data_IF_773336082527
#
_entry.id   IF_773336082527
#
_cell.length_a   1.000
_cell.length_b   1.000
_cell.length_c   1.000
_cell.angle_alpha   90.00
_cell.angle_beta   90.00
_cell.angle_gamma   90.00
#
_symmetry.space_group_name_H-M   'P 1'
#
loop_
_entity.id
_entity.type
_entity.pdbx_description
1 polymer ?
#
# COMPACT_ATOMS: atom_id res chain seq x y z
N UNK A 1 -7.12 20.78 -4.25
CA UNK A 1 -8.59 20.76 -4.04
C UNK A 1 -9.24 19.53 -4.67
N UNK A 2 -8.70 19.32 -6.30
CA UNK A 2 -9.14 18.82 -7.13
C UNK A 2 -8.73 17.61 -7.23
N UNK A 3 -7.52 16.63 -5.83
CA UNK A 3 -7.50 15.68 -6.27
C UNK A 3 -8.93 14.53 -5.16
N UNK A 4 -9.08 15.16 -4.51
CA UNK A 4 -9.68 14.23 -3.27
C UNK A 4 -10.95 14.52 -3.71
N UNK A 5 -11.39 15.30 -4.77
CA UNK A 5 -12.98 15.41 -5.48
C UNK A 5 -13.02 14.21 -6.69
N UNK A 6 -11.84 14.38 -7.34
CA UNK A 6 -11.62 12.98 -8.09
C UNK A 6 -11.79 11.81 -7.67
N UNK A 7 -10.93 11.18 -6.85
CA UNK A 7 -11.32 10.31 -6.15
C UNK A 7 -12.38 9.68 -5.44
N UNK A 8 -13.19 10.69 -5.34
CA UNK A 8 -14.41 10.67 -4.52
C UNK A 8 -14.78 10.15 -5.71
N UNK A 9 -14.71 10.66 -6.75
CA UNK A 9 -15.94 10.26 -8.16
C UNK A 9 -15.50 8.83 -8.65
N UNK A 10 -14.45 8.86 -8.26
CA UNK A 10 -14.22 7.16 -8.81
C UNK A 10 -14.29 6.50 -8.06
N UNK A 11 -14.50 6.52 -6.22
CA UNK A 11 -14.49 5.85 -5.66
C UNK A 11 -15.91 5.70 -5.68
N UNK A 12 -16.96 6.08 -6.20
CA UNK A 12 -18.32 6.62 -6.24
C UNK A 12 -19.00 5.48 -6.81
N UNK A 13 -18.52 5.58 -8.29
CA UNK A 13 -18.74 5.21 -9.45
C UNK A 13 -18.03 3.48 -9.05
N UNK A 14 -17.23 3.54 -8.59
CA UNK A 14 -17.02 1.72 -8.38
C UNK A 14 -17.85 1.23 -7.39
N UNK A 15 -18.20 2.23 -6.64
CA UNK A 15 -19.17 1.29 -5.24
C UNK A 15 -18.36 0.24 -4.10
N UNK A 16 -19.16 0.21 -3.69
CA UNK A 16 -18.81 -0.69 -2.11
C UNK A 16 -18.37 -1.84 -2.32
N UNK A 17 -19.09 -2.83 -2.98
CA UNK A 17 -18.74 -4.22 -3.13
C UNK A 17 -17.34 -4.14 -4.51
N UNK A 18 -16.96 -3.47 -5.12
CA UNK A 18 -15.38 -3.34 -6.10
C UNK A 18 -14.71 -2.89 -5.09
N UNK A 19 -14.92 -1.66 -4.09
CA UNK A 19 -14.00 -1.32 -3.49
C UNK A 19 -13.55 -2.29 -2.41
N UNK A 20 -14.54 -2.96 -1.60
CA UNK A 20 -13.80 -3.96 -1.12
C UNK A 20 -13.25 -5.08 -1.15
N UNK A 21 -14.14 -5.77 -2.63
CA UNK A 21 -12.98 -6.41 -3.25
C UNK A 21 -11.49 -6.57 -3.67
N UNK A 22 -10.88 -4.75 -4.21
CA UNK A 22 -9.79 -4.91 -4.03
C UNK A 22 -9.18 -4.58 -2.82
N UNK A 23 -10.11 -3.65 -1.84
CA UNK A 23 -9.07 -3.73 -0.48
C UNK A 23 -8.75 -5.36 -0.37
N UNK A 24 -9.39 -6.33 -0.58
CA UNK A 24 -9.21 -7.84 -0.29
C UNK A 24 -7.90 -8.51 -1.42
N UNK A 25 -8.30 -8.36 -1.80
CA UNK A 25 -7.32 -7.98 -3.06
C UNK A 25 -5.97 -7.62 -2.93
N UNK A 26 -5.64 -6.68 -2.58
CA UNK A 26 -4.60 -6.26 -2.14
C UNK A 26 -4.24 -6.56 -0.47
N UNK A 27 -5.26 -6.88 0.44
CA UNK A 27 -4.31 -7.37 1.41
C UNK A 27 -4.85 -6.62 2.76
N UNK A 28 -5.32 -5.74 2.10
CA UNK A 28 -5.10 -4.46 3.43
C UNK A 28 -6.71 -4.90 4.24
N UNK A 29 -7.35 -5.96 4.03
CA UNK A 29 -8.38 -6.48 5.08
C UNK A 29 -7.92 -7.87 6.18
N UNK A 30 -6.86 -8.26 6.04
CA UNK A 30 -6.43 -8.83 6.76
C UNK A 30 -5.20 -9.25 6.64
N UNK A 31 -3.83 -9.46 8.30
CA UNK A 31 -2.42 -9.40 8.31
C UNK A 31 -1.90 -10.05 7.23
N UNK A 32 -0.94 -9.58 6.92
CA UNK A 32 0.18 -9.69 6.30
C UNK A 32 0.72 -11.09 6.16
N UNK A 33 0.92 -11.87 7.10
CA UNK A 33 1.00 -13.16 7.53
C UNK A 33 2.54 -13.24 7.33
N UNK A 34 3.33 -12.11 8.11
CA UNK A 34 4.70 -11.80 8.35
C UNK A 34 5.10 -12.56 9.23
N UNK A 35 6.04 -13.25 9.50
CA UNK A 35 6.72 -14.34 10.17
C UNK A 35 7.11 -13.67 11.44
N UNK A 36 6.47 -13.00 12.00
CA UNK A 36 7.10 -11.72 13.10
C UNK A 36 5.67 -12.21 13.77
N UNK A 37 5.71 -11.82 15.37
CA UNK A 37 4.88 -11.95 16.58
C UNK A 37 4.35 -10.39 16.49
N UNK A 38 2.94 -10.68 16.86
CA UNK A 38 2.10 -8.97 17.43
C UNK A 38 2.00 -8.21 16.22
N UNK A 39 1.92 -8.72 14.87
CA UNK A 39 1.41 -8.41 13.67
C UNK A 39 -0.44 -7.84 13.96
N UNK A 40 -0.66 -6.06 13.99
CA UNK A 40 -1.70 -6.00 14.28
C UNK A 40 -2.71 -5.75 12.90
N UNK A 41 -4.12 -5.92 13.79
CA UNK A 41 -5.05 -6.23 12.28
C UNK A 41 -5.44 -4.70 11.57
N UNK A 42 -6.13 -4.65 10.56
CA UNK A 42 -6.77 -3.90 10.26
C UNK A 42 -8.00 -2.91 11.18
N UNK A 43 -8.51 -1.82 11.07
CA UNK A 43 -9.65 -1.14 11.56
C UNK A 43 -10.08 -0.71 10.23
N UNK A 44 -11.64 -0.72 10.21
CA UNK A 44 -12.08 -0.18 9.18
C UNK A 44 -13.51 -0.41 9.17
N UNK A 45 -14.42 0.19 8.60
CA UNK A 45 -15.85 0.01 8.76
C UNK A 45 -16.60 -1.62 8.39
N UNK A 46 -17.22 -1.88 8.71
CA UNK A 46 -18.50 -2.86 7.87
C UNK A 46 -19.19 -2.72 6.92
N UNK A 47 -18.71 -3.51 5.56
CA UNK A 47 -19.22 -3.19 4.16
C UNK A 47 -20.82 -2.76 4.17
N UNK A 48 -21.44 -3.55 5.08
CA UNK A 48 -22.81 -4.01 5.15
C UNK A 48 -23.80 -2.20 5.60
N UNK A 49 -22.47 -1.64 6.34
CA UNK A 49 -23.33 -0.13 7.00
C UNK A 49 -22.18 1.24 6.18
N UNK A 50 -21.68 0.70 5.16
CA UNK A 50 -21.20 1.91 4.83
C UNK A 50 -22.16 2.81 3.73
N UNK A 51 -22.38 4.02 3.48
CA UNK A 51 -22.80 5.23 2.85
C UNK A 51 -22.39 5.66 2.54
N UNK A 52 -22.93 6.42 1.50
CA UNK A 52 -21.99 7.36 0.23
C UNK A 52 -20.78 8.44 1.18
N UNK A 53 -20.91 8.76 2.01
CA UNK A 53 -19.62 9.58 2.99
C UNK A 53 -18.93 8.45 3.32
N UNK A 54 -19.14 7.37 3.91
CA UNK A 54 -17.91 6.60 4.30
C UNK A 54 -16.98 6.21 2.68
N UNK A 55 -17.76 5.33 1.92
CA UNK A 55 -16.98 4.89 0.64
C UNK A 55 -16.11 6.69 -0.04
N UNK A 56 -16.99 7.49 0.41
CA UNK A 56 -16.24 9.03 -0.12
C UNK A 56 -14.98 9.54 0.63
N UNK A 57 -15.07 9.46 1.86
CA UNK A 57 -13.55 9.12 2.82
C UNK A 57 -12.95 7.93 2.44
N UNK A 58 -13.10 7.09 2.40
CA UNK A 58 -12.29 6.12 2.20
C UNK A 58 -11.33 6.34 0.42
N UNK A 59 -12.06 6.70 -0.22
CA UNK A 59 -11.43 6.90 -1.62
C UNK A 59 -10.13 7.74 -1.72
N UNK A 60 -10.37 8.73 -0.42
CA UNK A 60 -8.78 9.32 -0.85
C UNK A 60 -7.78 8.91 0.40
N UNK A 61 -8.73 8.13 1.09
CA UNK A 61 -7.44 7.32 2.05
C UNK A 61 -7.68 8.09 3.47
N UNK A 62 -8.97 8.17 3.82
CA UNK A 62 -9.32 8.44 5.37
C UNK A 62 -10.44 7.45 5.58
N UNK A 63 -10.84 7.30 7.05
CA UNK A 63 -11.90 6.32 7.73
C UNK A 63 -11.21 5.06 8.04
N UNK A 64 -10.06 4.75 7.81
CA UNK A 64 -9.58 3.34 7.68
C UNK A 64 -8.55 3.55 8.66
N UNK A 65 -7.64 2.47 9.29
CA UNK A 65 -6.31 2.52 9.90
C UNK A 65 -5.80 1.54 9.21
N UNK A 66 -4.45 1.17 8.61
CA UNK A 66 -3.70 -0.33 8.26
C UNK A 66 -2.50 0.14 8.63
N UNK A 67 -1.74 -0.77 9.46
CA UNK A 67 -0.67 -1.26 9.68
C UNK A 67 0.82 -0.70 8.24
N UNK A 68 1.94 0.19 8.82
CA UNK A 68 2.61 0.67 7.48
C UNK A 68 3.46 -0.88 7.06
N UNK A 69 2.99 -2.09 7.54
CA UNK A 69 3.46 -3.00 6.50
C UNK A 69 2.65 -3.65 5.94
N UNK A 70 1.66 -3.63 6.13
CA UNK A 70 0.27 -3.72 5.26
C UNK A 70 0.55 -3.14 3.80
N UNK A 71 0.54 -1.07 4.46
CA UNK A 71 1.46 -0.77 3.07
C UNK A 71 2.08 -0.70 2.60
N UNK A 72 2.92 -1.18 2.79
CA UNK A 72 4.70 -1.56 1.81
C UNK A 72 4.69 -2.56 0.88
N UNK A 73 3.22 -3.45 1.66
CA UNK A 73 3.13 -5.10 0.81
C UNK A 73 2.09 -4.62 -0.68
N UNK A 74 1.48 -3.81 -0.16
CA UNK A 74 0.58 -3.13 -1.41
C UNK A 74 0.97 -2.89 -2.30
N UNK A 75 2.07 -1.39 -1.74
CA UNK A 75 2.66 -0.45 -2.93
C UNK A 75 3.72 -1.64 -3.57
N UNK A 76 4.57 -2.43 -3.25
CA UNK A 76 5.25 -3.41 -3.38
C UNK A 76 4.43 -4.71 -4.53
N UNK A 77 3.33 -4.65 -4.18
CA UNK A 77 2.46 -5.62 -5.05
C UNK A 77 1.75 -4.67 -6.37
N UNK A 78 1.83 -3.14 -5.95
CA UNK A 78 1.51 -2.18 -7.62
C UNK A 78 2.61 -2.19 -7.97
N UNK A 79 4.19 -2.00 -8.04
CA UNK A 79 4.93 -1.99 -8.54
C UNK A 79 6.31 -3.01 -8.87
N UNK A 80 5.26 -4.16 -8.34
CA UNK A 80 6.35 -5.66 -9.10
C UNK A 80 6.05 -6.82 -10.20
N UNK A 81 5.36 -5.71 -10.64
CA UNK A 81 4.06 -6.62 -11.89
C UNK A 81 3.22 -6.85 -11.35
N UNK A 82 2.42 -6.34 -10.40
CA UNK A 82 1.38 -6.80 -10.04
C UNK A 82 0.92 -7.75 -8.78
N UNK A 83 1.62 -8.56 -8.24
CA UNK A 83 2.12 -9.70 -7.55
C UNK A 83 2.44 -9.20 -5.93
N UNK A 84 0.98 -10.17 -5.64
CA UNK A 84 1.18 -10.09 -3.87
C UNK A 84 1.58 -10.95 -3.68
N UNK A 85 2.59 -10.64 -2.48
CA UNK A 85 4.13 -11.34 -1.93
C UNK A 85 3.42 -11.37 -0.55
N UNK A 86 3.95 -12.65 0.44
CA UNK A 86 4.11 -12.53 1.86
C UNK A 86 4.96 -11.69 2.04
N UNK A 87 5.16 -10.73 3.22
CA UNK A 87 6.70 -10.18 3.16
C UNK A 87 7.05 -11.41 4.43
N UNK A 88 8.78 -11.53 4.45
CA UNK A 88 8.85 -12.49 5.45
C UNK A 88 10.69 -11.79 5.86
N UNK A 89 11.03 -12.26 7.17
CA UNK A 89 12.16 -11.69 7.70
C UNK A 89 13.28 -13.09 7.79
N UNK A 90 12.03 -14.30 7.80
CA UNK A 90 13.41 -15.92 7.95
C UNK A 90 13.38 -16.34 6.35
N UNK A 91 14.16 -16.77 5.82
CA UNK A 91 14.68 -17.47 4.45
C UNK A 91 15.01 -18.46 4.96
N UNK A 92 16.00 -18.87 6.21
CA UNK A 92 16.54 -20.28 6.03
C UNK A 92 16.89 -20.68 7.54
N UNK A 93 16.98 -21.82 7.94
CA UNK A 93 17.91 -22.23 9.32
C UNK A 93 19.14 -23.01 9.03
N UNK A 94 20.24 -23.11 9.18
CA UNK A 94 21.56 -23.52 9.00
C UNK A 94 22.34 -23.54 10.33
N UNK A 95 23.06 -24.84 10.40
CA UNK A 95 24.27 -24.35 11.60
C UNK A 95 24.82 -23.85 11.52
N UNK A 96 26.12 -23.96 12.70
CA UNK A 96 27.23 -22.98 12.73
C UNK A 96 28.21 -23.00 11.47
N UNK A 97 28.13 -24.30 11.21
CA UNK A 97 29.26 -24.86 9.89
C UNK A 97 28.39 -25.13 8.86
N UNK A 98 27.58 -23.80 8.54
CA UNK A 98 26.91 -24.04 7.43
C UNK A 98 26.05 -25.12 6.70
N UNK A 99 26.19 -26.35 7.48
CA UNK A 99 24.60 -27.00 7.43
C UNK A 99 22.91 -26.53 6.86
N UNK A 100 22.70 -26.63 5.74
CA UNK A 100 21.17 -26.24 5.47
C UNK A 100 20.56 -27.27 6.72
N UNK A 101 19.21 -26.55 7.61
CA UNK A 101 17.97 -27.34 8.36
C UNK A 101 17.10 -27.24 8.07
N UNK A 102 16.65 -25.92 7.21
CA UNK A 102 15.38 -25.80 7.45
C UNK A 102 15.61 -24.63 6.05
N UNK A 103 14.67 -24.73 4.78
CA UNK A 103 14.79 -23.57 3.96
C UNK A 103 13.40 -23.11 3.98
N UNK A 104 12.75 -22.03 3.91
CA UNK A 104 10.75 -21.17 4.48
C UNK A 104 10.82 -21.22 2.53
N UNK A 105 9.99 -21.41 2.28
CA UNK A 105 9.11 -20.72 0.82
C UNK A 105 8.00 -19.91 1.35
N UNK A 106 7.95 -19.02 0.59
CA UNK A 106 6.99 -17.66 0.53
C UNK A 106 6.66 -17.70 -1.21
N UNK A 107 5.88 -18.11 -1.29
CA UNK A 107 5.19 -18.45 -2.89
C UNK A 107 4.57 -16.90 -3.08
N UNK A 108 3.95 -16.53 -4.29
CA UNK A 108 3.93 -15.20 -4.77
C UNK A 108 1.91 -15.87 -4.91
N UNK A 109 1.60 -14.90 -4.09
CA UNK A 109 -0.05 -15.79 -3.73
C UNK A 109 -1.27 -15.15 -4.55
N UNK A 110 -0.66 -13.80 -5.17
CA UNK A 110 -1.86 -13.77 -6.60
C UNK A 110 -1.64 -12.35 -7.21
N UNK A 111 -2.24 -12.25 -8.83
CA UNK A 111 -2.09 -11.20 -9.54
C UNK A 111 -3.08 -10.38 -9.21
N UNK A 112 -2.96 -9.20 -8.89
CA UNK A 112 -3.88 -8.35 -8.54
C UNK A 112 -4.40 -7.22 -9.41
N UNK A 113 -3.21 -6.96 -10.33
CA UNK A 113 -3.45 -6.12 -11.26
C UNK A 113 -2.11 -6.31 -12.38
N UNK A 114 -2.18 -6.28 -13.48
CA UNK A 114 -1.99 -6.16 -15.17
C UNK A 114 -0.25 -5.74 -14.95
N UNK A 115 0.52 -6.22 -15.69
CA UNK A 115 2.05 -6.12 -15.62
C UNK A 115 2.02 -4.41 -16.18
N UNK A 116 1.21 -4.20 -17.50
CA UNK A 116 0.93 -3.29 -17.81
C UNK A 116 0.30 -2.02 -17.09
N UNK A 117 -0.57 -2.42 -16.17
CA UNK A 117 -1.18 -0.84 -15.39
C UNK A 117 0.28 -1.55 -14.14
N UNK A 118 0.91 -1.97 -13.92
CA UNK A 118 1.97 -1.60 -12.72
C UNK A 118 3.06 -0.81 -13.37
N UNK A 119 3.27 -1.35 -14.53
CA UNK A 119 4.27 0.05 -15.73
C UNK A 119 3.96 1.14 -15.47
N UNK A 120 2.48 1.25 -15.54
CA UNK A 120 2.02 2.44 -15.92
C UNK A 120 2.05 3.47 -14.44
N UNK A 121 1.60 2.07 -12.94
CA UNK A 121 1.44 3.09 -11.95
C UNK A 121 3.21 3.46 -11.25
N UNK A 122 4.54 2.72 -12.14
CA UNK A 122 5.74 2.52 -11.71
C UNK A 122 5.87 4.60 -12.40
N UNK A 123 5.64 4.52 -13.62
CA UNK A 123 6.04 5.82 -14.28
C UNK A 123 5.06 7.08 -13.75
N UNK A 124 3.40 6.76 -13.55
CA UNK A 124 3.53 8.05 -12.58
C UNK A 124 3.89 8.36 -11.29
N UNK A 125 4.44 7.50 -10.74
CA UNK A 125 4.37 7.28 -9.02
C UNK A 125 6.31 7.93 -9.04
N UNK A 126 6.93 8.11 -10.12
CA UNK A 126 8.18 8.35 -10.60
C UNK A 126 7.97 10.02 -10.91
N UNK A 127 7.09 10.41 -11.40
CA UNK A 127 6.53 11.82 -12.02
C UNK A 127 6.14 12.45 -11.00
N UNK A 128 5.71 12.11 -9.66
CA UNK A 128 5.44 12.47 -8.51
C UNK A 128 6.49 13.34 -7.49
N UNK A 129 7.19 11.87 -7.77
CA UNK A 129 9.17 12.40 -7.52
C UNK A 129 9.76 13.54 -7.80
N UNK A 130 9.97 13.19 -8.91
CA UNK A 130 10.56 14.15 -10.06
C UNK A 130 10.07 15.62 -10.16
N UNK A 131 8.73 15.32 -10.40
CA UNK A 131 8.47 16.77 -11.29
C UNK A 131 6.81 17.05 -9.82
N UNK A 132 6.48 16.00 -9.15
CA UNK A 132 5.49 16.56 -8.00
C UNK A 132 5.21 16.84 -6.72
N UNK A 133 4.23 16.27 -5.74
CA UNK A 133 4.44 16.90 -4.52
C UNK A 133 5.59 15.79 -3.93
N UNK A 134 6.10 15.00 -4.56
CA UNK A 134 7.71 13.81 -3.87
C UNK A 134 8.66 14.43 -3.61
N UNK A 135 9.18 15.57 -4.49
CA UNK A 135 10.28 16.49 -4.84
C UNK A 135 11.41 16.18 -3.54
N UNK A 136 10.91 16.24 -2.57
CA UNK A 136 11.66 15.77 -1.18
C UNK A 136 12.66 14.77 -1.06
N UNK A 137 11.91 13.47 -1.65
CA UNK A 137 12.82 12.30 -2.20
C UNK A 137 13.18 11.82 -3.27
N UNK A 138 13.57 13.00 -4.12
CA UNK A 138 14.46 12.92 -4.99
C UNK A 138 15.48 12.68 -4.53
N UNK A 139 16.34 11.69 -5.19
CA UNK A 139 18.12 11.93 -4.98
C UNK A 139 18.63 11.62 -6.41
N UNK A 140 19.72 12.71 -6.79
CA UNK A 140 20.62 12.38 -7.84
C UNK A 140 21.34 11.21 -8.01
N UNK A 141 20.56 10.50 -9.33
CA UNK A 141 21.44 9.47 -9.41
C UNK A 141 20.76 8.44 -9.47
N UNK A 142 19.57 8.54 -8.86
CA UNK A 142 18.26 7.57 -8.27
C UNK A 142 16.88 7.45 -8.62
N UNK A 143 17.03 6.39 -10.26
CA UNK A 143 15.00 6.32 -10.27
C UNK A 143 14.36 5.90 -8.94
N UNK A 144 13.56 7.20 -8.16
CA UNK A 144 12.17 6.94 -7.32
C UNK A 144 11.52 7.67 -7.79
N UNK A 145 10.23 6.42 -7.49
CA UNK A 145 9.00 6.66 -7.49
C UNK A 145 8.42 6.74 -5.80
N UNK A 146 7.23 7.60 -5.71
CA UNK A 146 6.59 7.55 -4.59
C UNK A 146 5.25 8.35 -4.59
N UNK A 147 4.86 8.32 -3.43
CA UNK A 147 3.51 9.13 -2.89
C UNK A 147 3.63 9.49 -1.40
N UNK A 148 3.34 10.74 -1.03
CA UNK A 148 3.52 11.66 -0.10
C UNK A 148 1.82 11.59 0.64
N UNK A 149 1.74 11.37 1.94
CA UNK A 149 0.39 11.37 2.38
C UNK A 149 0.33 12.11 3.82
N UNK A 150 -1.10 12.60 4.32
CA UNK A 150 -1.21 13.70 5.14
C UNK A 150 -2.59 13.12 5.42
N UNK A 151 -2.41 12.47 7.20
CA UNK A 151 -3.54 12.34 7.73
C UNK A 151 -3.58 12.88 8.74
N UNK A 152 -4.92 13.51 9.27
CA UNK A 152 -5.31 14.43 10.75
C UNK A 152 -5.43 13.04 11.91
N UNK A 153 -5.14 13.65 12.72
CA UNK A 153 -4.86 12.39 13.57
C UNK A 153 -6.61 12.84 14.93
N UNK A 154 -6.91 12.01 15.59
CA UNK A 154 -7.98 12.15 16.71
C UNK A 154 -7.23 12.50 17.91
N UNK A 155 -8.32 13.44 18.13
CA UNK A 155 -9.38 14.27 18.42
C UNK A 155 -9.52 15.08 16.98
N UNK A 156 -10.37 14.91 15.99
CA UNK A 156 -10.50 15.97 14.52
C UNK A 156 -10.54 17.46 15.58
N UNK A 157 -9.62 18.10 14.83
CA UNK A 157 -9.51 19.73 14.97
C UNK A 157 -8.35 19.90 16.00
N UNK A 158 -7.68 18.88 16.24
CA UNK A 158 -6.28 18.89 16.86
C UNK A 158 -5.47 20.18 16.34
N UNK A 159 -5.34 20.01 15.09
CA UNK A 159 -4.29 20.27 14.86
C UNK A 159 -2.88 19.46 14.26
N UNK A 160 -3.19 18.15 14.56
CA UNK A 160 -1.92 17.22 14.96
C UNK A 160 -2.40 16.42 13.28
N UNK A 161 -1.15 15.92 12.20
CA UNK A 161 -1.10 15.60 11.45
C UNK A 161 0.14 14.85 11.17
N UNK A 162 -0.02 13.34 10.54
CA UNK A 162 0.88 12.37 10.48
C UNK A 162 1.09 12.40 9.05
N UNK A 163 2.82 12.74 8.83
CA UNK A 163 3.38 13.04 7.13
C UNK A 163 3.48 11.89 7.17
N UNK A 164 3.29 11.36 5.91
CA UNK A 164 4.15 10.18 5.40
C UNK A 164 4.42 9.73 4.15
N UNK A 165 5.63 9.63 3.62
CA UNK A 165 6.33 9.06 2.53
C UNK A 165 5.99 7.17 2.18
N UNK A 166 5.78 6.95 1.34
CA UNK A 166 5.81 5.77 0.77
C UNK A 166 7.14 5.94 -0.70
N UNK A 167 7.83 5.07 -0.73
CA UNK A 167 9.24 4.93 -1.90
C UNK A 167 9.49 3.97 -2.37
N UNK A 168 9.89 3.57 -3.82
CA UNK A 168 10.58 2.30 -4.04
C UNK A 168 11.19 2.51 -4.89
N UNK A 169 12.54 2.05 -5.15
CA UNK A 169 13.43 2.67 -5.99
C UNK A 169 14.16 1.17 -6.68
N UNK A 170 14.75 0.75 -7.99
CA UNK A 170 14.63 1.60 -9.00
C UNK A 170 13.13 1.91 -9.55
N UNK A 171 12.70 2.85 -10.34
CA UNK A 171 11.50 3.47 -10.75
C UNK A 171 11.26 2.64 -12.37
N UNK A 172 12.15 2.72 -12.66
CA UNK A 172 12.62 2.61 -14.14
C UNK A 172 12.87 1.17 -14.66
N UNK A 173 12.58 0.36 -13.64
CA UNK A 173 13.05 -1.11 -14.44
C UNK A 173 11.72 -2.31 -13.99
#
# INVERSE_FOLDING_TARGET
>A
DALPISLITVGLRLGVENYYKYFEQFGLKTKTGVDLPGEAGTIMHNPDNIGEVELATMSFGQSFQITPLQLATTVSSIVNGGKRITPHIGMRVQTSDGKLLKNFSYPVKTQIISEETSETMQMMLEQVVENGSGKKGYVEGFSIGGKTATSQTLPRGSGRYIASFVGFSPADN
#
